data_IF_703637814110
#
_entry.id   IF_703637814110
#
_cell.length_a   1.000
_cell.length_b   1.000
_cell.length_c   1.000
_cell.angle_alpha   90.00
_cell.angle_beta   90.00
_cell.angle_gamma   90.00
#
_symmetry.space_group_name_H-M   'P 1'
#
loop_
_entity.id
_entity.type
_entity.pdbx_description
1 polymer ?
#
# COMPACT_ATOMS: atom_id res chain seq x y z
N UNK A 1 -8.50 7.72 10.40
CA UNK A 1 -9.74 8.64 10.62
C UNK A 1 -9.99 9.90 10.51
N UNK A 2 -9.26 10.48 10.11
CA UNK A 2 -9.35 11.92 9.40
C UNK A 2 -10.21 12.56 8.76
N UNK A 3 -9.53 11.48 7.50
CA UNK A 3 -10.12 11.76 6.00
C UNK A 3 -12.06 11.35 6.18
N UNK A 4 -12.81 10.94 6.77
CA UNK A 4 -14.68 10.90 6.98
C UNK A 4 -14.47 12.66 7.41
N UNK A 5 -13.99 12.95 8.64
CA UNK A 5 -14.13 14.33 9.00
C UNK A 5 -13.43 15.55 8.31
N UNK A 6 -12.27 15.48 7.45
CA UNK A 6 -12.23 16.72 6.42
C UNK A 6 -13.28 16.47 5.68
N UNK A 7 -13.86 15.55 4.95
CA UNK A 7 -14.50 15.89 3.90
C UNK A 7 -16.23 16.13 4.55
N UNK A 8 -16.56 15.68 5.58
CA UNK A 8 -17.72 16.60 6.18
C UNK A 8 -17.41 17.53 6.59
N UNK A 9 -16.74 18.31 7.42
CA UNK A 9 -16.53 19.52 7.66
C UNK A 9 -16.30 20.47 6.11
N UNK A 10 -15.22 19.85 4.98
CA UNK A 10 -15.70 20.65 4.06
C UNK A 10 -16.92 21.02 3.43
N UNK A 11 -17.48 20.08 3.25
CA UNK A 11 -19.47 20.09 2.60
C UNK A 11 -20.04 21.24 3.68
N UNK A 12 -19.67 21.58 5.26
CA UNK A 12 -20.03 22.53 5.75
C UNK A 12 -19.46 23.61 5.65
N UNK A 13 -18.70 23.95 4.23
CA UNK A 13 -17.84 25.03 4.01
C UNK A 13 -16.72 25.54 4.64
N UNK A 14 -15.96 24.66 5.76
CA UNK A 14 -14.99 24.89 6.20
C UNK A 14 -14.04 25.17 5.79
N UNK A 15 -13.07 26.25 6.11
CA UNK A 15 -11.90 26.38 4.58
C UNK A 15 -11.12 25.53 5.76
N UNK A 16 -9.44 24.28 4.59
CA UNK A 16 -9.07 23.81 4.94
C UNK A 16 -8.08 24.02 6.03
N UNK A 17 -7.62 25.31 6.02
CA UNK A 17 -6.98 25.76 7.00
C UNK A 17 -7.80 25.80 8.34
N UNK A 18 -8.66 25.68 8.71
CA UNK A 18 -9.83 25.68 10.19
C UNK A 18 -9.81 23.56 9.87
N UNK A 19 -10.26 23.08 9.23
CA UNK A 19 -10.16 21.82 9.37
C UNK A 19 -8.66 21.32 9.56
N UNK A 20 -7.77 21.76 9.15
CA UNK A 20 -6.41 21.69 9.53
C UNK A 20 -6.16 22.29 11.38
N UNK A 21 -6.37 23.01 11.65
CA UNK A 21 -6.38 23.33 13.02
C UNK A 21 -7.11 22.31 13.51
N UNK A 22 -8.94 22.19 13.53
CA UNK A 22 -9.50 21.25 14.29
C UNK A 22 -9.11 19.86 14.47
N UNK A 23 -8.76 18.90 13.49
CA UNK A 23 -8.30 17.52 13.41
C UNK A 23 -6.45 17.34 13.54
N UNK A 24 -6.03 19.15 13.76
CA UNK A 24 -4.74 18.46 14.28
C UNK A 24 -3.71 18.00 13.15
N UNK A 25 -4.00 18.27 11.93
CA UNK A 25 -3.32 17.89 11.17
C UNK A 25 -2.64 18.45 9.61
N UNK A 26 -2.06 18.30 8.92
CA UNK A 26 -0.95 19.20 7.56
C UNK A 26 -2.29 19.67 6.90
N UNK A 27 -2.28 20.93 6.56
CA UNK A 27 -3.06 21.18 5.51
C UNK A 27 -3.21 20.99 4.16
N UNK A 28 -1.52 20.63 4.22
CA UNK A 28 -1.60 19.49 2.89
C UNK A 28 -2.48 17.97 3.16
N UNK A 29 -2.66 17.57 3.64
CA UNK A 29 -2.88 16.69 4.62
C UNK A 29 -4.84 16.46 4.08
N UNK A 30 -4.80 17.57 5.14
CA UNK A 30 -6.61 18.07 4.50
C UNK A 30 -7.04 18.06 3.24
N UNK A 31 -6.37 19.32 2.27
CA UNK A 31 -6.01 18.77 0.89
C UNK A 31 -6.42 17.83 -0.03
N UNK A 32 -5.40 16.84 0.18
CA UNK A 32 -4.92 15.16 -0.12
C UNK A 32 -6.28 14.67 0.24
N UNK A 33 -6.90 14.70 1.62
CA UNK A 33 -7.98 13.89 1.63
C UNK A 33 -9.26 14.09 1.05
N UNK A 34 -9.67 15.80 1.12
CA UNK A 34 -10.63 16.01 0.11
C UNK A 34 -10.84 15.76 -1.42
N UNK A 35 -9.24 15.82 -2.04
CA UNK A 35 -9.22 15.64 -3.51
C UNK A 35 -9.29 14.10 -3.48
N UNK A 36 -8.47 13.01 -2.85
CA UNK A 36 -9.09 11.69 -2.61
C UNK A 36 -10.59 10.96 -2.38
N UNK A 37 -11.34 11.63 -1.99
CA UNK A 37 -12.34 11.87 -2.03
C UNK A 37 -13.62 12.14 -3.10
N UNK A 38 -13.51 13.36 -3.94
CA UNK A 38 -14.02 13.91 -4.97
C UNK A 38 -13.37 13.21 -6.17
N UNK A 39 -11.93 12.48 -6.34
CA UNK A 39 -11.62 11.52 -7.34
C UNK A 39 -12.11 10.66 -7.20
N UNK A 40 -12.14 9.86 -6.26
CA UNK A 40 -12.88 8.10 -6.16
C UNK A 40 -13.24 7.75 -5.14
N UNK A 41 -14.15 9.04 -4.03
CA UNK A 41 -14.73 8.23 -3.44
C UNK A 41 -14.46 7.72 -1.52
N UNK A 42 -12.71 7.97 -2.16
CA UNK A 42 -11.72 7.48 -0.87
C UNK A 42 -11.91 7.49 0.86
N UNK A 43 -12.47 7.48 1.23
CA UNK A 43 -12.45 7.31 2.87
C UNK A 43 -11.95 6.91 3.53
N UNK A 44 -10.98 5.62 3.43
CA UNK A 44 -10.28 4.57 3.90
C UNK A 44 -9.21 4.62 3.28
N UNK A 45 -7.91 4.93 4.16
CA UNK A 45 -6.57 4.21 3.84
C UNK A 45 -6.52 2.60 3.15
N UNK A 46 -5.76 2.71 1.62
CA UNK A 46 -5.71 1.52 0.92
C UNK A 46 -4.12 0.93 1.64
N UNK A 47 -4.12 0.83 2.98
CA UNK A 47 -3.09 -0.33 3.29
C UNK A 47 -3.38 -1.22 3.72
N UNK A 48 -3.40 -2.05 2.16
CA UNK A 48 -3.12 -3.18 1.61
C UNK A 48 -1.68 -3.26 1.29
N UNK A 49 -0.67 -3.97 1.78
CA UNK A 49 0.58 -4.46 0.80
C UNK A 49 0.43 -4.54 -0.64
N UNK A 50 1.31 -5.04 -1.46
CA UNK A 50 1.27 -5.40 -2.69
C UNK A 50 0.62 -6.99 -2.80
N UNK A 51 -0.44 -7.19 -3.47
CA UNK A 51 -0.75 -8.25 -3.95
C UNK A 51 0.29 -9.59 -3.81
N UNK A 52 0.49 -10.68 -3.87
CA UNK A 52 1.51 -11.78 -4.16
C UNK A 52 1.50 -11.84 -5.64
N UNK A 53 2.43 -11.94 -6.16
CA UNK A 53 2.75 -12.04 -8.04
C UNK A 53 2.55 -13.90 -8.00
N UNK A 54 2.57 -14.32 -7.13
CA UNK A 54 2.62 -16.20 -6.92
C UNK A 54 1.52 -16.38 -6.84
N UNK A 55 0.64 -17.32 -7.20
CA UNK A 55 -0.61 -18.22 -6.42
C UNK A 55 -0.52 -19.24 -5.50
N UNK A 56 -1.62 -19.76 -5.06
CA UNK A 56 -1.58 -20.46 -4.00
C UNK A 56 -0.57 -21.57 -3.92
N UNK A 57 -0.63 -22.31 -5.41
CA UNK A 57 0.61 -23.70 -5.21
C UNK A 57 2.01 -23.18 -5.23
N UNK A 58 2.23 -21.98 -6.59
CA UNK A 58 3.57 -21.50 -6.37
C UNK A 58 4.05 -21.21 -4.47
N UNK A 59 3.37 -20.38 -4.33
CA UNK A 59 3.49 -19.91 -3.03
C UNK A 59 4.04 -20.94 -2.24
N UNK A 60 3.35 -22.12 -1.86
CA UNK A 60 3.66 -23.25 -1.31
C UNK A 60 4.70 -24.32 -1.46
N UNK A 61 4.90 -24.07 -3.00
CA UNK A 61 6.29 -25.00 -3.39
C UNK A 61 7.57 -23.96 -3.28
N UNK A 62 7.26 -22.98 -3.49
CA UNK A 62 8.72 -21.78 -2.71
C UNK A 62 8.80 -22.07 -1.27
N UNK A 63 7.72 -21.95 -0.41
CA UNK A 63 8.06 -21.88 0.83
C UNK A 63 8.60 -23.77 0.93
N UNK A 64 7.76 -24.63 0.71
CA UNK A 64 8.85 -25.67 0.86
C UNK A 64 10.43 -25.75 0.13
N UNK A 65 10.30 -25.46 -0.70
CA UNK A 65 12.19 -25.07 -1.50
C UNK A 65 12.87 -24.22 -0.57
N UNK A 66 12.38 -23.12 0.37
CA UNK A 66 12.90 -22.13 0.92
C UNK A 66 13.57 -22.94 2.44
N UNK A 67 12.61 -23.56 2.88
CA UNK A 67 12.61 -24.29 4.26
C UNK A 67 13.90 -25.09 4.01
N UNK A 68 13.84 -25.98 3.00
CA UNK A 68 15.20 -27.01 2.74
C UNK A 68 16.44 -25.99 2.15
N UNK A 69 16.61 -25.10 1.27
CA UNK A 69 17.66 -24.56 0.78
C UNK A 69 17.75 -23.00 1.48
N UNK A 70 18.83 -23.06 2.44
CA UNK A 70 19.51 -21.90 2.31
C UNK A 70 20.14 -20.84 1.04
N UNK A 71 20.09 -19.34 1.16
CA UNK A 71 20.30 -18.86 0.01
C UNK A 71 21.41 -17.73 0.75
N UNK A 72 22.58 -17.00 0.27
CA UNK A 72 23.40 -16.24 0.87
C UNK A 72 23.31 -14.94 0.70
N UNK A 73 21.94 -14.82 -1.04
CA UNK A 73 21.73 -13.12 -0.65
C UNK A 73 20.24 -13.56 -1.60
N UNK A 74 19.68 -12.57 -1.35
CA UNK A 74 18.10 -12.40 -2.07
C UNK A 74 17.49 -12.62 -3.38
N UNK A 75 18.85 -11.80 -4.27
CA UNK A 75 18.94 -12.23 -5.25
C UNK A 75 18.71 -13.50 -6.15
N UNK A 76 19.48 -14.16 -5.29
CA UNK A 76 19.07 -16.02 -5.50
C UNK A 76 17.95 -16.47 -5.47
N UNK A 77 17.29 -15.87 -4.50
CA UNK A 77 15.66 -16.45 -4.34
C UNK A 77 14.89 -15.67 -5.69
N UNK A 78 15.25 -14.49 -6.20
CA UNK A 78 14.70 -14.25 -6.96
C UNK A 78 15.11 -14.66 -8.14
N UNK A 79 16.01 -15.07 -8.89
CA UNK A 79 16.50 -15.94 -9.79
C UNK A 79 15.27 -17.39 -9.93
N UNK A 80 15.84 -17.88 -8.63
CA UNK A 80 15.09 -19.15 -8.74
C UNK A 80 13.69 -18.94 -8.71
N UNK A 81 12.74 -17.88 -8.51
CA UNK A 81 11.33 -17.68 -9.10
C UNK A 81 11.31 -17.70 -10.04
N UNK A 82 12.13 -16.58 -10.50
CA UNK A 82 12.31 -16.70 -12.18
C UNK A 82 12.36 -17.41 -12.96
N UNK A 83 13.29 -18.79 -12.61
CA UNK A 83 13.41 -19.74 -13.71
C UNK A 83 11.99 -20.81 -13.39
N UNK A 84 11.72 -21.08 -12.23
CA UNK A 84 10.56 -21.91 -11.99
C UNK A 84 9.47 -21.41 -12.04
N UNK A 85 8.73 -20.45 -11.57
CA UNK A 85 7.78 -19.64 -12.13
C UNK A 85 7.47 -19.03 -13.11
N UNK A 86 8.00 -18.33 -13.54
CA UNK A 86 8.69 -17.40 -14.55
C UNK A 86 8.30 -15.77 -14.17
N UNK A 87 8.49 -15.91 -12.88
CA UNK A 87 7.57 -14.56 -12.17
C UNK A 87 9.29 -13.86 -11.63
N UNK A 88 8.89 -12.47 -11.90
CA UNK A 88 9.80 -11.80 -11.65
C UNK A 88 10.17 -10.78 -10.29
N UNK A 89 10.51 -10.78 -9.95
CA UNK A 89 10.78 -9.80 -8.48
C UNK A 89 11.98 -9.02 -8.56
N UNK A 90 11.86 -7.77 -7.65
CA UNK A 90 13.29 -6.88 -8.01
C UNK A 90 13.64 -6.65 -6.50
N UNK A 91 14.65 -6.53 -6.28
CA UNK A 91 15.37 -6.34 -5.15
C UNK A 91 15.10 -4.78 -4.36
N UNK A 92 14.45 -4.87 -3.36
CA UNK A 92 14.17 -3.12 -3.17
C UNK A 92 15.90 -2.71 -2.73
N UNK A 93 16.53 -1.94 -3.42
CA UNK A 93 18.01 -0.91 -3.20
C UNK A 93 18.15 0.25 -1.66
#
# INVERSE_FOLDING_TARGET
>A
RDRIKAVLLASESWSNSMISQALRIHETTVTRHINDYLKSEKLTPETGGSQSKLNAAETMALIEHLAENTYFHTHQIVDYVQSEFQVTYTVAG
#
